data_IF_068920184219
#
_entry.id   IF_068920184219
#
_cell.length_a   1.000
_cell.length_b   1.000
_cell.length_c   1.000
_cell.angle_alpha   90.00
_cell.angle_beta   90.00
_cell.angle_gamma   90.00
#
_symmetry.space_group_name_H-M   'P 1'
#
loop_
_entity.id
_entity.type
_entity.pdbx_description
1 polymer ?
#
# COMPACT_ATOMS: atom_id res chain seq x y z
N UNK A 1 -9.69 -17.48 -0.55
CA UNK A 1 -8.47 -18.72 -1.72
C UNK A 1 -8.63 -18.76 -3.12
N UNK A 2 -10.06 -19.02 -3.28
CA UNK A 2 -10.65 -19.43 -4.64
C UNK A 2 -10.87 -18.20 -5.98
N UNK A 3 -10.92 -17.18 -5.49
CA UNK A 3 -10.48 -16.07 -6.17
C UNK A 3 -9.29 -16.00 -6.93
N UNK A 4 -8.66 -16.31 -5.78
CA UNK A 4 -7.20 -15.79 -6.49
C UNK A 4 -6.35 -16.98 -7.23
N UNK A 5 -7.09 -18.32 -6.83
CA UNK A 5 -6.66 -18.97 -7.48
C UNK A 5 -7.03 -19.25 -9.13
N UNK A 6 -8.10 -18.72 -9.43
CA UNK A 6 -8.82 -18.30 -10.61
C UNK A 6 -8.28 -17.32 -11.14
N UNK A 7 -8.33 -16.25 -10.93
CA UNK A 7 -8.11 -15.03 -11.50
C UNK A 7 -6.83 -14.63 -11.75
N UNK A 8 -5.70 -14.93 -10.58
CA UNK A 8 -4.77 -14.58 -10.37
C UNK A 8 -3.80 -15.15 -11.23
N UNK A 9 -2.62 -14.74 -12.38
CA UNK A 9 -1.75 -15.79 -12.78
C UNK A 9 -1.03 -16.55 -11.85
N UNK A 10 -0.24 -17.52 -12.39
CA UNK A 10 0.06 -18.68 -11.44
C UNK A 10 -0.46 -19.37 -9.96
N UNK A 11 -1.77 -18.42 -9.66
CA UNK A 11 -2.76 -18.71 -8.64
C UNK A 11 -2.64 -19.89 -7.92
N UNK A 12 -3.43 -21.00 -8.92
CA UNK A 12 -3.66 -22.21 -8.83
C UNK A 12 -2.02 -23.26 -8.76
N UNK A 13 -1.54 -22.49 -10.46
CA UNK A 13 0.10 -23.62 -10.09
C UNK A 13 1.02 -22.42 -10.44
N UNK A 14 2.01 -22.71 -10.03
CA UNK A 14 3.36 -22.27 -10.16
C UNK A 14 3.88 -22.65 -11.16
N UNK A 15 4.78 -22.05 -11.38
CA UNK A 15 6.09 -22.10 -12.85
C UNK A 15 7.08 -23.33 -12.16
N UNK A 16 7.35 -23.00 -10.65
CA UNK A 16 7.93 -24.26 -10.19
C UNK A 16 7.93 -25.65 -10.08
N UNK A 17 9.20 -26.27 -10.25
CA UNK A 17 8.15 -27.42 -10.37
C UNK A 17 7.49 -28.71 -9.02
N UNK A 18 6.78 -27.69 -8.08
CA UNK A 18 6.09 -28.21 -6.83
C UNK A 18 4.98 -27.90 -7.67
N UNK A 19 4.98 -27.06 -8.64
CA UNK A 19 3.19 -26.56 -9.50
C UNK A 19 2.29 -26.39 -7.74
N UNK A 20 2.74 -26.04 -6.62
CA UNK A 20 1.27 -25.83 -5.80
C UNK A 20 0.41 -24.82 -5.98
N UNK A 21 0.78 -23.52 -7.02
CA UNK A 21 0.06 -22.41 -7.09
C UNK A 21 0.94 -21.04 -6.01
N UNK A 22 0.61 -19.91 -6.00
CA UNK A 22 0.72 -18.65 -5.12
C UNK A 22 -0.47 -18.11 -4.14
N UNK A 23 -1.60 -19.08 -4.13
CA UNK A 23 -2.83 -18.61 -3.70
C UNK A 23 -2.12 -18.45 -2.18
N UNK A 24 -2.22 -17.56 -1.21
CA UNK A 24 -2.29 -17.84 -0.06
C UNK A 24 -3.37 -18.28 0.44
N UNK A 25 -2.98 -19.33 2.07
CA UNK A 25 -3.68 -20.11 2.64
C UNK A 25 -4.26 -19.48 3.91
N UNK A 26 -3.62 -18.43 4.14
CA UNK A 26 -3.28 -17.87 5.60
C UNK A 26 -4.92 -17.21 5.98
N UNK A 27 -5.43 -17.40 6.56
CA UNK A 27 -6.73 -16.67 7.07
C UNK A 27 -6.71 -16.02 7.95
N UNK A 28 -7.42 -14.58 7.71
CA UNK A 28 -7.85 -13.39 8.39
C UNK A 28 -8.89 -13.12 8.83
N UNK A 29 -9.00 -12.34 10.07
CA UNK A 29 -10.80 -11.79 10.32
C UNK A 29 -11.05 -11.01 9.01
N UNK A 30 -10.71 -9.81 8.83
CA UNK A 30 -10.27 -8.99 7.69
C UNK A 30 -9.27 -8.84 6.98
N UNK A 31 -9.86 -8.73 5.47
CA UNK A 31 -8.53 -8.92 4.51
C UNK A 31 -8.97 -7.36 3.54
N UNK A 32 -8.17 -6.51 3.49
CA UNK A 32 -7.78 -4.73 2.29
C UNK A 32 -7.58 -5.40 1.34
N UNK A 33 -7.75 -5.59 0.23
CA UNK A 33 -7.27 -5.29 -0.90
C UNK A 33 -7.06 -4.43 -1.97
N UNK A 34 -5.96 -3.73 -2.14
CA UNK A 34 -5.11 -3.08 -2.51
C UNK A 34 -4.58 -3.25 -3.91
N UNK A 35 -4.37 -2.67 -4.96
CA UNK A 35 -3.59 -2.68 -5.95
C UNK A 35 -1.77 -2.44 -5.43
N UNK A 36 -1.39 -1.98 -4.31
CA UNK A 36 -0.43 -1.75 -3.34
C UNK A 36 -0.99 -1.85 -2.15
N UNK A 37 -0.37 -2.68 -1.57
CA UNK A 37 -0.31 -2.60 -0.49
C UNK A 37 0.06 -1.62 0.70
N UNK A 38 1.02 -0.94 0.49
CA UNK A 38 1.27 0.28 1.18
C UNK A 38 -0.19 1.48 1.17
N UNK A 39 -0.67 1.48 -0.27
CA UNK A 39 -1.69 2.09 -0.26
C UNK A 39 -2.75 1.69 0.77
N UNK A 40 -3.34 0.45 0.85
CA UNK A 40 -4.11 -0.32 2.01
C UNK A 40 -3.83 0.13 2.89
N UNK A 41 -2.49 0.04 3.53
CA UNK A 41 -2.72 0.23 4.83
C UNK A 41 -2.57 1.97 5.41
N UNK A 42 -2.18 3.00 3.83
CA UNK A 42 -2.33 4.24 4.29
C UNK A 42 -3.84 4.49 4.06
N UNK A 43 -4.91 4.13 3.37
CA UNK A 43 -6.25 4.09 3.62
C UNK A 43 -6.57 3.35 5.07
N UNK A 44 -6.21 2.73 5.44
CA UNK A 44 -6.50 2.50 7.14
C UNK A 44 -6.49 3.70 8.18
N UNK A 45 -4.51 4.17 7.82
CA UNK A 45 -4.45 5.12 8.58
C UNK A 45 -5.25 6.18 8.11
N UNK A 46 -5.73 6.68 7.08
CA UNK A 46 -6.72 7.34 6.87
C UNK A 46 -7.97 7.72 7.58
N UNK A 47 -8.81 6.37 7.65
CA UNK A 47 -9.84 6.12 8.41
C UNK A 47 -9.52 6.21 10.04
N UNK A 48 -8.72 5.82 10.45
CA UNK A 48 -8.25 6.14 11.92
C UNK A 48 -7.97 7.81 12.00
N UNK A 49 -7.26 8.47 11.51
CA UNK A 49 -7.15 10.11 11.81
C UNK A 49 -8.35 10.55 11.34
N UNK A 50 -9.17 10.23 10.83
CA UNK A 50 -10.47 11.18 10.63
C UNK A 50 -11.67 10.66 12.07
N UNK A 51 -11.63 9.32 12.14
CA UNK A 51 -12.10 8.81 13.52
C UNK A 51 -11.64 9.19 14.67
N UNK A 52 -10.87 9.72 14.69
CA UNK A 52 -9.44 9.68 15.72
C UNK A 52 -9.43 11.07 16.12
N UNK A 53 -9.53 12.30 14.86
CA UNK A 53 -9.57 13.91 14.56
C UNK A 53 -8.40 13.99 14.50
N UNK A 54 -7.17 13.20 14.37
CA UNK A 54 -5.76 13.29 14.82
C UNK A 54 -5.22 13.15 13.29
N UNK A 55 -4.62 14.27 12.81
CA UNK A 55 -3.83 13.85 11.49
C UNK A 55 -2.53 13.66 11.42
N UNK A 56 -1.81 13.20 13.05
CA UNK A 56 -0.29 12.65 12.87
C UNK A 56 -0.43 10.97 13.12
N UNK A 57 -1.55 10.40 13.03
CA UNK A 57 -1.75 8.89 12.55
C UNK A 57 -1.36 8.81 11.03
N UNK A 58 -1.69 9.87 10.01
CA UNK A 58 -1.92 9.46 8.17
C UNK A 58 0.02 10.82 8.31
N UNK A 59 0.87 9.63 8.07
CA UNK A 59 1.82 10.70 7.65
C UNK A 59 1.60 11.59 6.04
N UNK A 60 2.73 12.28 5.51
CA UNK A 60 2.88 13.22 4.77
C UNK A 60 3.47 12.50 3.33
N UNK A 61 3.22 13.63 2.43
CA UNK A 61 4.00 12.91 1.14
C UNK A 61 5.49 13.34 1.46
N UNK A 62 6.10 14.29 2.38
CA UNK A 62 7.28 14.50 2.44
C UNK A 62 7.77 12.69 3.39
N UNK A 63 7.33 12.30 4.02
CA UNK A 63 8.07 11.60 4.63
C UNK A 63 7.44 9.70 3.79
N UNK A 64 6.37 10.13 2.82
CA UNK A 64 6.35 8.85 1.97
C UNK A 64 7.55 8.68 1.22
N UNK A 65 8.25 9.90 0.63
CA UNK A 65 9.22 10.24 -0.59
C UNK A 65 10.58 9.10 0.45
N UNK A 66 10.52 9.97 1.44
CA UNK A 66 11.55 9.48 2.38
C UNK A 66 12.01 8.42 2.66
N UNK A 67 10.66 7.79 2.53
CA UNK A 67 10.65 6.39 3.34
C UNK A 67 10.69 5.18 2.24
N UNK A 68 10.15 5.02 1.21
CA UNK A 68 10.79 4.72 0.23
C UNK A 68 12.09 4.76 -0.38
N UNK A 69 12.37 5.62 -0.13
CA UNK A 69 14.30 6.03 -0.26
C UNK A 69 14.96 5.44 0.33
N UNK A 70 14.58 5.36 1.58
CA UNK A 70 15.93 4.85 2.73
C UNK A 70 15.29 3.24 2.07
N UNK A 71 14.41 2.97 2.29
CA UNK A 71 14.16 0.95 1.86
C UNK A 71 15.02 0.73 1.16
N UNK A 72 15.09 1.47 -0.23
CA UNK A 72 15.62 0.98 -1.72
C UNK A 72 17.58 1.26 -1.05
N UNK A 73 17.46 2.57 -0.44
CA UNK A 73 18.75 2.78 0.14
C UNK A 73 19.34 1.72 0.98
N UNK A 74 18.50 1.00 1.56
CA UNK A 74 18.99 -0.14 2.80
C UNK A 74 18.63 -1.40 2.03
N UNK A 75 18.81 -1.24 0.40
CA UNK A 75 18.85 -2.76 -0.23
C UNK A 75 17.23 -3.56 -0.42
N UNK A 76 16.22 -3.06 -0.45
CA UNK A 76 14.63 -2.65 -1.01
C UNK A 76 14.83 -2.88 -2.35
N UNK A 77 14.25 -4.32 -2.49
CA UNK A 77 14.67 -4.77 -4.34
C UNK A 77 12.96 -4.75 -4.77
N UNK A 78 12.70 -4.94 -6.06
CA UNK A 78 11.43 -5.26 -7.01
C UNK A 78 10.64 -6.91 -6.79
N UNK A 79 9.84 -7.07 -7.09
CA UNK A 79 9.31 -8.38 -7.06
C UNK A 79 10.08 -9.15 -7.82
N UNK A 80 10.53 -8.88 -8.96
CA UNK A 80 11.28 -9.85 -9.27
C UNK A 80 12.80 -10.30 -8.57
N UNK A 81 13.34 -9.27 -7.65
CA UNK A 81 14.89 -9.28 -6.67
C UNK A 81 15.32 -8.05 -7.51
N UNK A 82 14.84 -7.68 -8.23
CA UNK A 82 15.98 -6.45 -9.19
C UNK A 82 16.42 -5.59 -8.16
N UNK A 83 17.42 -4.98 -8.56
CA UNK A 83 17.12 -3.96 -7.48
C UNK A 83 16.57 -2.16 -8.22
N UNK A 84 15.81 -1.87 -7.58
CA UNK A 84 14.96 -0.68 -8.22
C UNK A 84 16.32 0.09 -8.85
N UNK A 85 15.90 0.79 -9.65
CA UNK A 85 16.66 2.21 -10.56
C UNK A 85 16.30 3.42 -10.27
N UNK A 86 16.30 3.62 -8.99
CA UNK A 86 16.00 4.78 -7.90
C UNK A 86 14.74 4.46 -6.72
N UNK A 87 14.11 5.52 -6.64
CA UNK A 87 12.79 5.09 -5.14
C UNK A 87 11.86 5.02 -5.92
N UNK A 88 11.80 3.55 -5.97
CA UNK A 88 10.41 2.87 -6.23
C UNK A 88 9.60 2.05 -5.30
N UNK A 89 8.36 1.58 -5.73
CA UNK A 89 7.81 0.49 -5.03
C UNK A 89 6.82 -0.38 -5.85
N UNK A 90 6.48 -1.20 -6.18
CA UNK A 90 5.62 -1.88 -7.06
C UNK A 90 5.72 -1.71 -8.43
N UNK A 91 7.17 -1.11 -8.81
CA UNK A 91 7.48 -0.25 -10.79
C UNK A 91 6.70 0.50 -10.42
N UNK A 92 6.17 1.43 -9.48
CA UNK A 92 6.12 3.05 -9.91
C UNK A 92 7.04 3.90 -8.63
N UNK A 93 7.50 4.97 -9.35
CA UNK A 93 8.58 5.73 -8.88
C UNK A 93 7.61 6.63 -7.62
N UNK A 94 8.26 6.52 -6.04
CA UNK A 94 7.60 7.20 -4.77
C UNK A 94 6.92 8.74 -5.27
N UNK A 95 7.17 9.19 -5.97
CA UNK A 95 6.59 10.24 -6.31
C UNK A 95 4.57 10.17 -6.76
N UNK A 96 4.46 8.93 -7.48
CA UNK A 96 2.79 8.61 -7.26
C UNK A 96 2.06 8.06 -6.00
N UNK A 97 3.54 7.64 -4.91
CA UNK A 97 2.69 6.93 -3.84
C UNK A 97 2.92 8.44 -2.95
N UNK A 98 3.21 9.44 -2.67
CA UNK A 98 3.34 10.60 -2.31
C UNK A 98 2.24 11.56 -2.67
N UNK A 99 1.68 11.36 -4.01
CA UNK A 99 0.67 11.81 -4.74
C UNK A 99 -0.80 11.12 -3.74
N UNK A 100 -0.37 9.91 -4.10
CA UNK A 100 -1.79 8.96 -3.18
C UNK A 100 -1.93 9.15 -2.02
N UNK A 101 -0.93 9.87 -0.76
CA UNK A 101 -0.53 9.65 0.50
C UNK A 101 -1.41 11.19 0.39
N UNK A 102 -0.95 12.29 -0.37
CA UNK A 102 -1.49 13.54 -0.13
C UNK A 102 -2.82 13.91 -0.78
N UNK A 103 -3.96 13.15 -1.43
CA UNK A 103 -4.57 12.94 -1.37
C UNK A 103 -5.77 12.24 -0.19
N UNK A 104 -4.81 11.13 0.32
CA UNK A 104 -5.84 10.92 1.73
C UNK A 104 -5.74 11.55 2.42
N UNK A 105 -4.84 12.38 2.68
CA UNK A 105 -4.84 13.71 3.91
C UNK A 105 -5.54 14.54 3.61
N UNK A 106 -6.03 15.03 2.80
CA UNK A 106 -6.87 15.76 1.53
C UNK A 106 -8.73 15.63 2.02
N UNK A 107 -8.79 14.59 1.99
CA UNK A 107 -9.75 13.64 1.64
C UNK A 107 -10.52 13.87 3.79
N UNK A 108 -9.65 13.21 4.46
CA UNK A 108 -9.67 14.00 6.00
C UNK A 108 -9.62 14.84 6.58
N UNK A 109 -8.76 16.06 6.04
CA UNK A 109 -8.80 17.50 6.47
C UNK A 109 -10.12 18.16 5.54
N UNK A 110 -10.79 18.14 4.95
CA UNK A 110 -11.82 18.49 4.36
C UNK A 110 -12.86 17.76 5.35
N UNK A 111 -13.07 17.04 5.48
CA UNK A 111 -14.08 16.44 6.33
C UNK A 111 -13.78 17.11 7.54
N UNK A 112 -12.86 17.24 8.57
CA UNK A 112 -12.84 17.70 9.69
C UNK A 112 -13.09 19.37 9.50
N UNK A 113 -12.64 19.91 8.48
CA UNK A 113 -12.65 21.41 8.64
C UNK A 113 -14.63 21.55 8.47
N UNK A 114 -15.33 20.62 7.56
CA UNK A 114 -16.62 20.99 7.72
C UNK A 114 -17.57 20.81 8.97
N UNK A 115 -17.16 19.60 9.84
CA UNK A 115 -17.80 19.37 10.60
C UNK A 115 -17.70 20.37 12.01
N UNK A 116 -17.01 21.17 12.24
CA UNK A 116 -16.82 22.49 12.78
C UNK A 116 -17.42 23.97 12.63
N UNK A 117 -18.10 23.88 11.23
CA UNK A 117 -18.91 24.76 10.35
C UNK A 117 -20.48 24.87 10.66
N UNK A 118 -20.91 23.28 11.48
CA UNK A 118 -22.49 23.24 11.67
C UNK A 118 -22.61 23.09 13.19
#
# INVERSE_FOLDING_TARGET
VETVRKEVTYGERCQCPCKGGIACITETDILVPASVSNWGAHGIATVLAGKKENMDILHDSTYELRAIRECVDAGGVGMDGSPYPGSFCDDLPDTIHAQIVEFLRYSVKGALTRRYEG
#
